data_IF_826822590920
#
_entry.id   IF_826822590920
#
_cell.length_a   1.000
_cell.length_b   1.000
_cell.length_c   1.000
_cell.angle_alpha   90.00
_cell.angle_beta   90.00
_cell.angle_gamma   90.00
#
_symmetry.space_group_name_H-M   'P 1'
#
loop_
_entity.id
_entity.type
_entity.pdbx_description
1 polymer ?
#
# COMPACT_ATOMS: atom_id res chain seq x y z
N UNK A 2 8.32 -6.71 -48.32
CA UNK A 2 7.56 -7.04 -47.10
C UNK A 2 8.22 -6.47 -45.84
N UNK A 3 7.61 -5.46 -45.23
CA UNK A 3 8.25 -4.73 -44.14
C UNK A 3 7.50 -4.85 -42.81
N UNK A 4 6.24 -4.39 -42.73
CA UNK A 4 5.63 -4.24 -41.40
C UNK A 4 5.39 -5.58 -40.73
N UNK A 5 4.76 -6.52 -41.44
CA UNK A 5 4.41 -7.82 -40.85
C UNK A 5 5.60 -8.48 -40.15
N UNK A 6 6.83 -8.26 -40.64
CA UNK A 6 7.99 -8.94 -40.06
C UNK A 6 8.47 -8.26 -38.78
N UNK A 7 8.42 -6.92 -38.73
CA UNK A 7 8.70 -6.23 -37.47
C UNK A 7 7.62 -6.56 -36.45
N UNK A 8 6.37 -6.66 -36.90
CA UNK A 8 5.29 -7.06 -36.00
C UNK A 8 5.54 -8.46 -35.46
N UNK A 9 6.13 -9.34 -36.27
CA UNK A 9 6.51 -10.68 -35.81
C UNK A 9 7.60 -10.62 -34.74
N UNK A 10 8.78 -10.09 -35.09
CA UNK A 10 9.95 -10.20 -34.22
C UNK A 10 9.93 -9.22 -33.04
N UNK A 11 9.23 -8.10 -33.18
CA UNK A 11 9.19 -7.08 -32.13
C UNK A 11 8.50 -7.63 -30.87
N UNK A 12 7.48 -8.47 -31.04
CA UNK A 12 6.75 -9.03 -29.90
C UNK A 12 7.56 -10.16 -29.23
N UNK A 19 11.57 -8.17 -24.70
CA UNK A 19 10.24 -8.57 -24.19
C UNK A 19 9.09 -8.33 -25.20
N UNK A 20 7.90 -8.88 -24.92
CA UNK A 20 6.76 -8.77 -25.84
C UNK A 20 6.15 -7.37 -25.78
N UNK A 21 6.23 -6.64 -26.89
CA UNK A 21 5.63 -5.30 -26.99
C UNK A 21 4.82 -5.23 -28.29
N UNK A 22 3.76 -4.42 -28.28
CA UNK A 22 2.91 -4.22 -29.45
C UNK A 22 2.86 -2.73 -29.79
N UNK A 24 1.31 0.84 -30.73
CA UNK A 24 0.10 1.56 -30.32
C UNK A 24 -0.80 1.90 -31.50
N UNK A 25 -0.23 2.05 -32.69
CA UNK A 25 -1.00 2.47 -33.85
C UNK A 25 -1.92 1.37 -34.35
N UNK A 26 -1.54 0.10 -34.14
CA UNK A 26 -2.34 -0.99 -34.67
C UNK A 26 -3.68 -1.12 -33.96
N UNK A 27 -3.75 -0.76 -32.69
CA UNK A 27 -4.97 -0.99 -31.92
C UNK A 27 -6.12 -0.14 -32.42
N UNK A 28 -7.30 -0.76 -32.53
CA UNK A 28 -8.54 -0.11 -32.94
C UNK A 28 -9.68 -0.72 -32.15
N UNK A 29 -10.75 0.05 -31.95
CA UNK A 29 -11.88 -0.51 -31.21
C UNK A 29 -12.69 -1.42 -32.12
N UNK A 30 -13.23 -2.53 -31.60
CA UNK A 30 -14.11 -3.37 -32.43
C UNK A 30 -15.43 -2.71 -32.76
N UNK A 31 -15.81 -1.65 -32.03
CA UNK A 31 -16.95 -0.83 -32.41
C UNK A 31 -16.71 -0.03 -33.67
N UNK A 32 -15.44 0.17 -34.06
CA UNK A 32 -15.07 0.91 -35.27
C UNK A 32 -13.68 0.47 -35.72
N UNK A 33 -13.54 -0.72 -36.30
CA UNK A 33 -12.20 -1.32 -36.49
C UNK A 33 -11.33 -0.65 -37.53
N UNK A 34 -11.76 0.46 -38.13
CA UNK A 34 -10.94 1.18 -39.10
C UNK A 34 -10.45 2.53 -38.57
N UNK A 35 -10.69 2.84 -37.30
CA UNK A 35 -10.24 4.08 -36.69
C UNK A 35 -9.21 3.74 -35.62
N UNK A 36 -7.94 4.11 -35.86
CA UNK A 36 -6.88 3.78 -34.92
C UNK A 36 -6.92 4.71 -33.71
N UNK A 37 -6.43 4.19 -32.58
CA UNK A 37 -6.35 5.02 -31.38
C UNK A 37 -5.45 6.22 -31.61
N UNK A 38 -4.29 5.99 -32.23
CA UNK A 38 -3.41 7.09 -32.56
C UNK A 38 -4.15 8.16 -33.34
N UNK A 39 -5.04 7.76 -34.26
CA UNK A 39 -5.74 8.73 -35.06
C UNK A 39 -6.58 9.66 -34.20
N UNK A 40 -7.43 9.09 -33.34
CA UNK A 40 -8.33 9.93 -32.55
C UNK A 40 -7.53 10.75 -31.55
N UNK A 41 -6.42 10.20 -31.05
CA UNK A 41 -5.57 10.98 -30.17
C UNK A 41 -5.02 12.19 -30.91
N UNK A 42 -4.65 12.01 -32.18
CA UNK A 42 -4.04 13.10 -32.93
C UNK A 42 -5.06 14.17 -33.31
N UNK A 43 -6.27 13.77 -33.74
CA UNK A 43 -7.24 14.80 -34.12
C UNK A 43 -7.84 15.49 -32.89
N UNK A 44 -7.79 14.84 -31.74
CA UNK A 44 -8.21 15.52 -30.52
C UNK A 44 -7.06 16.29 -29.88
N UNK A 45 -5.84 16.08 -30.37
CA UNK A 45 -4.67 16.71 -29.75
C UNK A 45 -4.65 18.23 -29.83
N UNK A 46 -4.77 18.88 -30.99
CA UNK A 46 -4.61 20.34 -31.03
C UNK A 46 -5.69 21.10 -30.28
N UNK A 47 -6.76 20.44 -29.87
CA UNK A 47 -7.83 21.05 -29.09
C UNK A 47 -7.54 21.07 -27.59
N UNK A 49 -5.80 21.83 -23.90
CA UNK A 49 -5.12 22.89 -23.17
C UNK A 49 -5.58 24.30 -23.47
N UNK A 50 -5.76 25.10 -22.42
CA UNK A 50 -5.93 26.53 -22.58
C UNK A 50 -4.57 27.20 -22.69
N UNK A 51 -4.48 28.34 -23.36
CA UNK A 51 -3.16 28.97 -23.57
C UNK A 51 -2.54 29.45 -22.27
N UNK A 52 -1.22 29.25 -22.16
CA UNK A 52 -0.49 29.66 -20.99
C UNK A 52 -0.50 28.69 -19.84
N UNK A 53 -1.30 27.63 -19.90
CA UNK A 53 -1.38 26.66 -18.81
C UNK A 53 -0.87 25.31 -19.30
N UNK A 54 0.39 24.94 -19.02
CA UNK A 54 0.83 23.60 -19.40
C UNK A 54 0.15 22.50 -18.59
N UNK A 55 -0.17 22.76 -17.32
CA UNK A 55 -0.95 21.80 -16.53
C UNK A 55 -2.31 21.53 -17.16
N UNK A 56 -2.90 22.53 -17.82
CA UNK A 56 -4.13 22.32 -18.57
C UNK A 56 -3.93 21.27 -19.65
N UNK A 57 -2.81 21.37 -20.37
CA UNK A 57 -2.49 20.39 -21.40
C UNK A 57 -2.34 19.00 -20.81
N UNK A 58 -1.56 18.88 -19.72
CA UNK A 58 -1.38 17.58 -19.12
C UNK A 58 -2.72 16.99 -18.66
N UNK A 59 -3.56 17.82 -18.02
CA UNK A 59 -4.86 17.34 -17.56
C UNK A 59 -5.71 16.86 -18.72
N UNK A 60 -5.83 17.68 -19.77
CA UNK A 60 -6.64 17.27 -20.92
C UNK A 60 -6.11 15.98 -21.54
N UNK A 61 -4.78 15.85 -21.62
CA UNK A 61 -4.19 14.66 -22.23
C UNK A 61 -4.45 13.42 -21.38
N UNK A 62 -4.22 13.53 -20.08
CA UNK A 62 -4.48 12.40 -19.19
C UNK A 62 -5.96 12.02 -19.21
N UNK A 63 -6.85 13.02 -19.25
CA UNK A 63 -8.27 12.74 -19.43
C UNK A 63 -8.55 11.94 -20.70
N UNK A 64 -7.91 12.32 -21.82
CA UNK A 64 -8.16 11.55 -23.05
C UNK A 64 -7.67 10.11 -22.91
N UNK A 65 -6.54 9.92 -22.21
CA UNK A 65 -6.04 8.56 -21.98
C UNK A 65 -7.01 7.76 -21.11
N UNK A 66 -7.49 8.36 -20.02
CA UNK A 66 -8.40 7.65 -19.12
C UNK A 66 -9.70 7.31 -19.83
N UNK A 67 -10.23 8.24 -20.62
CA UNK A 67 -11.45 7.96 -21.37
C UNK A 67 -11.25 6.81 -22.35
N UNK A 68 -10.12 6.81 -23.06
CA UNK A 68 -9.84 5.69 -23.97
C UNK A 68 -9.73 4.37 -23.24
N UNK A 69 -9.11 4.38 -22.06
CA UNK A 69 -8.98 3.17 -21.26
C UNK A 69 -10.31 2.69 -20.68
N UNK A 70 -11.15 3.64 -20.27
CA UNK A 70 -12.51 3.30 -19.86
C UNK A 70 -13.27 2.64 -21.00
N UNK A 71 -13.10 3.15 -22.23
CA UNK A 71 -13.76 2.54 -23.37
C UNK A 71 -13.19 1.16 -23.67
N UNK A 72 -11.89 0.98 -23.46
CA UNK A 72 -11.30 -0.34 -23.57
C UNK A 72 -11.95 -1.32 -22.61
N UNK A 73 -12.15 -0.89 -21.37
CA UNK A 73 -12.81 -1.75 -20.41
C UNK A 73 -14.22 -2.07 -20.83
N UNK A 74 -14.97 -1.07 -21.31
CA UNK A 74 -16.35 -1.33 -21.71
C UNK A 74 -16.41 -2.37 -22.82
N UNK A 75 -15.48 -2.33 -23.78
CA UNK A 75 -15.50 -3.27 -24.88
C UNK A 75 -14.59 -4.47 -24.64
N UNK A 76 -14.13 -4.66 -23.40
CA UNK A 76 -13.15 -5.68 -22.99
C UNK A 76 -12.09 -5.95 -24.06
N UNK A 77 -11.62 -4.89 -24.70
CA UNK A 77 -10.50 -4.97 -25.63
C UNK A 77 -9.29 -4.52 -24.84
N UNK A 78 -8.52 -5.49 -24.33
CA UNK A 78 -7.53 -5.23 -23.29
C UNK A 78 -6.12 -5.05 -23.83
N UNK A 79 -5.96 -5.02 -25.16
CA UNK A 79 -4.67 -4.79 -25.75
C UNK A 79 -4.01 -3.51 -25.27
N UNK A 80 -4.64 -2.35 -25.53
CA UNK A 80 -3.92 -1.09 -25.37
C UNK A 80 -3.89 -0.55 -23.95
N UNK A 81 -4.20 -1.39 -22.95
CA UNK A 81 -4.21 -0.90 -21.58
C UNK A 81 -2.80 -0.53 -21.14
N UNK A 82 -1.83 -1.42 -21.40
CA UNK A 82 -0.46 -1.20 -20.95
C UNK A 82 0.06 0.16 -21.42
N UNK A 83 -0.14 0.47 -22.70
CA UNK A 83 0.44 1.70 -23.22
C UNK A 83 -0.23 2.94 -22.63
N UNK A 84 -1.54 2.86 -22.38
CA UNK A 84 -2.25 4.00 -21.80
C UNK A 84 -1.82 4.24 -20.35
N UNK A 85 -1.66 3.16 -19.58
CA UNK A 85 -1.08 3.26 -18.24
C UNK A 85 0.30 3.88 -18.30
N UNK A 86 1.12 3.45 -19.26
CA UNK A 86 2.50 3.93 -19.35
C UNK A 86 2.54 5.42 -19.64
N UNK A 87 1.73 5.88 -20.60
CA UNK A 87 1.66 7.31 -20.90
C UNK A 87 1.14 8.08 -19.70
N UNK A 88 0.19 7.51 -18.93
CA UNK A 88 -0.20 8.18 -17.70
C UNK A 88 0.95 8.27 -16.70
N UNK A 89 1.78 7.24 -16.63
CA UNK A 89 2.93 7.29 -15.74
C UNK A 89 3.87 8.42 -16.12
N UNK A 90 4.16 8.59 -17.42
CA UNK A 90 5.06 9.67 -17.81
C UNK A 90 4.39 11.04 -17.60
N UNK A 91 3.18 11.23 -18.18
CA UNK A 91 2.50 12.51 -18.09
C UNK A 91 2.20 12.89 -16.65
N UNK A 92 1.88 11.91 -15.82
CA UNK A 92 1.57 12.20 -14.43
C UNK A 92 2.86 12.49 -13.66
N UNK A 93 3.89 11.66 -13.87
CA UNK A 93 5.17 11.87 -13.19
C UNK A 93 5.74 13.24 -13.50
N UNK A 94 5.39 13.79 -14.66
CA UNK A 94 5.92 15.08 -15.06
C UNK A 94 5.60 16.17 -14.02
N UNK A 95 4.33 16.35 -13.67
CA UNK A 95 3.93 17.40 -12.71
C UNK A 95 2.82 16.91 -11.79
N UNK A 96 3.02 15.74 -11.17
CA UNK A 96 1.93 15.05 -10.48
C UNK A 96 1.23 15.91 -9.43
N UNK A 97 1.99 16.72 -8.69
CA UNK A 97 1.39 17.48 -7.58
C UNK A 97 0.38 18.49 -8.10
N UNK A 98 0.55 18.97 -9.34
CA UNK A 98 -0.40 19.88 -9.94
C UNK A 98 -1.45 19.15 -10.77
N UNK A 99 -1.13 17.99 -11.32
CA UNK A 99 -2.00 17.36 -12.29
C UNK A 99 -2.99 16.40 -11.65
N UNK A 100 -2.58 15.66 -10.62
CA UNK A 100 -3.43 14.58 -10.11
C UNK A 100 -4.79 15.04 -9.58
N UNK A 101 -4.92 16.10 -8.77
CA UNK A 101 -6.25 16.41 -8.21
C UNK A 101 -7.33 16.59 -9.26
N UNK A 102 -7.00 16.91 -10.51
CA UNK A 102 -8.00 17.07 -11.55
C UNK A 102 -8.44 15.73 -12.16
N UNK A 103 -7.71 14.66 -11.89
CA UNK A 103 -7.81 13.39 -12.60
C UNK A 103 -8.51 12.31 -11.78
N UNK A 104 -8.36 12.38 -10.45
CA UNK A 104 -8.66 11.21 -9.63
C UNK A 104 -10.10 10.75 -9.79
N UNK A 105 -11.01 11.68 -10.01
CA UNK A 105 -12.44 11.35 -10.09
C UNK A 105 -12.68 10.19 -11.07
N UNK A 106 -12.06 10.24 -12.25
CA UNK A 106 -12.20 9.18 -13.24
C UNK A 106 -11.09 8.14 -13.19
N UNK A 107 -9.87 8.54 -12.81
CA UNK A 107 -8.75 7.61 -12.82
C UNK A 107 -8.96 6.47 -11.83
N UNK A 108 -9.39 6.79 -10.60
CA UNK A 108 -9.42 5.77 -9.55
C UNK A 108 -10.39 4.63 -9.85
N UNK A 109 -11.63 4.87 -10.29
CA UNK A 109 -12.51 3.72 -10.55
C UNK A 109 -12.03 2.86 -11.70
N UNK A 110 -11.35 3.45 -12.68
CA UNK A 110 -10.79 2.67 -13.79
C UNK A 110 -9.67 1.76 -13.30
N UNK A 111 -8.78 2.28 -12.46
CA UNK A 111 -7.78 1.41 -11.83
C UNK A 111 -8.44 0.33 -11.01
N UNK A 112 -9.48 0.69 -10.27
CA UNK A 112 -10.10 -0.30 -9.40
C UNK A 112 -10.67 -1.45 -10.22
N UNK A 113 -11.47 -1.16 -11.25
CA UNK A 113 -12.07 -2.28 -11.99
C UNK A 113 -11.01 -3.03 -12.79
N UNK A 114 -10.00 -2.31 -13.29
CA UNK A 114 -8.93 -2.96 -14.04
C UNK A 114 -8.19 -3.97 -13.17
N UNK A 115 -7.81 -3.55 -11.95
CA UNK A 115 -7.17 -4.49 -11.02
C UNK A 115 -8.11 -5.62 -10.67
N UNK A 116 -9.40 -5.33 -10.46
CA UNK A 116 -10.33 -6.36 -10.04
C UNK A 116 -10.52 -7.45 -11.08
N UNK A 117 -10.31 -7.12 -12.35
CA UNK A 117 -10.39 -8.16 -13.38
C UNK A 117 -9.45 -9.31 -13.09
N UNK A 118 -8.31 -9.04 -12.44
CA UNK A 118 -7.35 -10.08 -12.13
C UNK A 118 -7.44 -10.52 -10.68
N UNK A 119 -7.64 -9.57 -9.77
CA UNK A 119 -7.65 -9.91 -8.36
C UNK A 119 -8.82 -10.82 -8.00
N UNK A 120 -10.01 -10.59 -8.58
CA UNK A 120 -11.15 -11.40 -8.14
C UNK A 120 -11.02 -12.89 -8.46
N UNK A 121 -10.60 -13.31 -9.66
CA UNK A 121 -10.29 -14.74 -9.84
C UNK A 121 -9.14 -15.22 -8.97
N UNK A 122 -8.11 -14.41 -8.74
CA UNK A 122 -7.05 -14.80 -7.81
C UNK A 122 -7.62 -15.11 -6.44
N UNK A 123 -8.47 -14.22 -5.93
CA UNK A 123 -9.03 -14.41 -4.60
C UNK A 123 -9.95 -15.64 -4.60
N UNK A 124 -10.58 -15.94 -5.75
CA UNK A 124 -11.39 -17.14 -5.85
C UNK A 124 -10.52 -18.39 -6.02
N UNK A 125 -9.35 -18.24 -6.63
CA UNK A 125 -8.41 -19.34 -6.79
C UNK A 125 -7.96 -19.85 -5.42
N UNK A 126 -7.78 -21.17 -5.32
CA UNK A 126 -7.36 -21.81 -4.07
C UNK A 126 -6.16 -21.11 -3.41
N UNK A 127 -5.02 -21.05 -4.11
CA UNK A 127 -3.83 -20.37 -3.58
C UNK A 127 -3.48 -19.10 -4.34
N UNK A 128 -4.32 -18.68 -5.29
CA UNK A 128 -4.07 -17.47 -6.05
C UNK A 128 -3.42 -17.67 -7.41
N UNK A 129 -3.22 -18.92 -7.85
CA UNK A 129 -2.60 -19.20 -9.13
C UNK A 129 -3.67 -19.33 -10.21
N UNK A 130 -3.44 -18.69 -11.35
CA UNK A 130 -4.39 -18.72 -12.45
C UNK A 130 -4.12 -19.84 -13.45
N UNK A 131 -3.05 -20.61 -13.25
CA UNK A 131 -2.70 -21.69 -14.16
C UNK A 131 -3.82 -22.72 -14.23
N UNK A 132 -4.58 -22.70 -15.31
CA UNK A 132 -5.58 -23.74 -15.53
C UNK A 132 -6.90 -23.68 -14.79
N UNK A 133 -6.86 -23.38 -13.49
CA UNK A 133 -8.04 -23.54 -12.63
C UNK A 133 -9.31 -22.86 -13.16
N UNK A 134 -9.29 -21.60 -13.62
CA UNK A 134 -10.51 -21.08 -14.26
C UNK A 134 -10.77 -21.69 -15.63
N UNK A 135 -9.73 -21.93 -16.43
CA UNK A 135 -9.83 -22.52 -17.78
C UNK A 135 -10.80 -21.72 -18.65
N UNK A 136 -10.54 -20.41 -18.75
CA UNK A 136 -11.41 -19.51 -19.50
C UNK A 136 -10.56 -18.41 -20.11
N UNK A 137 -11.20 -17.31 -20.51
CA UNK A 137 -10.49 -16.12 -20.97
C UNK A 137 -9.71 -15.46 -19.85
N UNK A 138 -10.00 -15.84 -18.59
CA UNK A 138 -9.25 -15.32 -17.45
C UNK A 138 -7.76 -15.66 -17.56
N UNK A 139 -7.46 -16.85 -18.08
CA UNK A 139 -6.06 -17.26 -18.22
C UNK A 139 -5.29 -16.26 -19.09
N UNK A 140 -5.87 -15.86 -20.21
CA UNK A 140 -5.27 -14.80 -21.04
C UNK A 140 -5.34 -13.45 -20.32
N UNK A 141 -6.39 -13.23 -19.54
CA UNK A 141 -6.62 -11.95 -18.91
C UNK A 141 -5.53 -11.60 -17.89
N UNK A 142 -5.05 -12.60 -17.16
CA UNK A 142 -3.91 -12.37 -16.27
C UNK A 142 -2.67 -11.99 -17.06
N UNK A 143 -2.47 -12.61 -18.22
CA UNK A 143 -1.28 -12.37 -19.01
C UNK A 143 -1.30 -11.00 -19.68
N UNK A 144 -2.51 -10.50 -20.00
CA UNK A 144 -2.63 -9.31 -20.84
C UNK A 144 -2.43 -8.00 -20.06
N UNK A 145 -2.94 -7.91 -18.83
CA UNK A 145 -2.95 -6.65 -18.11
C UNK A 145 -2.11 -6.78 -16.84
N UNK A 146 -1.29 -5.76 -16.58
CA UNK A 146 -0.42 -5.74 -15.41
C UNK A 146 -1.09 -4.93 -14.32
N UNK A 147 -1.32 -5.58 -13.18
CA UNK A 147 -1.85 -4.87 -12.02
C UNK A 147 -0.84 -3.90 -11.48
N UNK A 148 0.46 -4.27 -11.49
CA UNK A 148 1.41 -3.52 -10.68
C UNK A 148 1.62 -2.11 -11.25
N UNK A 149 1.53 -1.96 -12.58
CA UNK A 149 1.60 -0.62 -13.12
C UNK A 149 0.35 0.18 -12.79
N UNK A 150 -0.82 -0.46 -12.76
CA UNK A 150 -2.03 0.26 -12.36
C UNK A 150 -1.89 0.78 -10.93
N UNK A 151 -1.53 -0.11 -10.01
CA UNK A 151 -1.33 0.36 -8.65
C UNK A 151 -0.29 1.46 -8.63
N UNK A 152 0.71 1.38 -9.52
CA UNK A 152 1.74 2.42 -9.56
C UNK A 152 1.17 3.77 -9.95
N UNK A 153 0.31 3.80 -10.96
CA UNK A 153 -0.41 5.05 -11.29
C UNK A 153 -1.21 5.54 -10.08
N UNK A 154 -1.89 4.63 -9.36
CA UNK A 154 -2.57 5.08 -8.15
C UNK A 154 -1.60 5.68 -7.15
N UNK A 155 -0.43 5.08 -6.96
CA UNK A 155 0.49 5.60 -5.97
C UNK A 155 1.05 6.95 -6.36
N UNK A 156 1.27 7.14 -7.65
CA UNK A 156 1.78 8.42 -8.11
C UNK A 156 0.72 9.49 -7.94
N UNK A 157 -0.54 9.14 -8.21
CA UNK A 157 -1.62 10.11 -8.03
C UNK A 157 -1.84 10.42 -6.56
N UNK A 158 -1.68 9.42 -5.69
CA UNK A 158 -1.82 9.67 -4.26
C UNK A 158 -0.74 10.62 -3.78
N UNK A 159 0.53 10.35 -4.13
CA UNK A 159 1.60 11.23 -3.70
C UNK A 159 1.41 12.63 -4.26
N UNK A 160 0.83 12.73 -5.46
CA UNK A 160 0.50 14.04 -6.00
C UNK A 160 -0.53 14.77 -5.16
N UNK A 161 -1.48 14.03 -4.59
CA UNK A 161 -2.52 14.65 -3.79
C UNK A 161 -2.07 14.93 -2.36
N UNK A 162 -0.93 14.39 -1.98
CA UNK A 162 -0.51 14.44 -0.60
C UNK A 162 -0.29 15.90 -0.20
N UNK A 163 -0.58 16.29 1.05
CA UNK A 163 -0.52 17.72 1.40
C UNK A 163 0.89 18.29 1.27
N UNK A 164 0.97 19.52 0.78
CA UNK A 164 2.25 20.17 0.58
C UNK A 164 2.51 21.21 1.67
N UNK A 165 3.77 21.64 1.88
CA UNK A 165 4.06 22.57 3.00
C UNK A 165 3.36 23.91 2.91
N UNK A 166 3.17 24.46 1.71
CA UNK A 166 2.48 25.74 1.53
C UNK A 166 0.98 25.64 1.76
N UNK A 175 -15.06 25.35 3.37
CA UNK A 175 -13.95 25.15 2.43
C UNK A 175 -13.96 23.76 1.77
N UNK A 176 -13.47 23.67 0.53
CA UNK A 176 -13.42 22.40 -0.17
C UNK A 176 -12.39 21.47 0.47
N UNK A 177 -12.65 20.17 0.37
CA UNK A 177 -11.75 19.19 0.96
C UNK A 177 -10.40 19.20 0.26
N UNK A 178 -9.35 18.89 1.02
CA UNK A 178 -8.02 18.67 0.45
C UNK A 178 -8.04 17.52 -0.57
N UNK A 179 -7.20 17.60 -1.60
CA UNK A 179 -7.19 16.56 -2.65
C UNK A 179 -6.81 15.17 -2.16
N UNK A 180 -6.04 15.08 -1.08
CA UNK A 180 -5.88 13.80 -0.42
C UNK A 180 -7.24 13.25 -0.09
N UNK A 181 -8.07 14.12 0.47
CA UNK A 181 -9.28 13.67 1.10
C UNK A 181 -10.27 13.24 0.03
N UNK A 182 -10.31 13.95 -1.11
CA UNK A 182 -11.12 13.48 -2.22
C UNK A 182 -10.64 12.13 -2.69
N UNK A 183 -9.33 12.03 -2.92
CA UNK A 183 -8.76 10.76 -3.38
C UNK A 183 -9.27 9.59 -2.53
N UNK A 184 -9.18 9.72 -1.20
CA UNK A 184 -9.53 8.56 -0.38
C UNK A 184 -11.01 8.47 -0.07
N UNK A 185 -11.78 9.53 -0.26
CA UNK A 185 -13.22 9.37 -0.28
C UNK A 185 -13.66 8.53 -1.48
N UNK A 186 -12.97 8.69 -2.62
CA UNK A 186 -13.30 7.96 -3.85
C UNK A 186 -12.57 6.65 -3.99
N UNK A 188 -12.06 2.88 -2.28
CA UNK A 188 -13.00 2.10 -1.48
C UNK A 188 -12.30 0.96 -0.76
N UNK A 189 -12.81 0.63 0.43
CA UNK A 189 -12.12 -0.25 1.37
C UNK A 189 -12.08 -1.71 0.92
N UNK A 190 -13.18 -2.23 0.34
CA UNK A 190 -13.11 -3.62 -0.11
C UNK A 190 -12.02 -3.82 -1.18
N UNK A 191 -11.73 -2.77 -1.95
CA UNK A 191 -10.60 -2.82 -2.87
C UNK A 191 -9.30 -2.98 -2.09
N UNK A 192 -9.16 -2.23 -0.99
CA UNK A 192 -7.97 -2.35 -0.14
C UNK A 192 -7.81 -3.78 0.32
N UNK A 193 -8.87 -4.32 0.94
CA UNK A 193 -8.76 -5.62 1.59
C UNK A 193 -8.54 -6.73 0.59
N UNK A 194 -9.14 -6.63 -0.60
CA UNK A 194 -8.90 -7.65 -1.61
C UNK A 194 -7.48 -7.54 -2.15
N UNK A 196 -4.91 -6.52 -0.65
CA UNK A 196 -3.97 -7.03 0.35
C UNK A 196 -4.09 -8.52 0.59
N UNK A 197 -5.03 -9.21 -0.04
CA UNK A 197 -5.21 -10.61 0.31
C UNK A 197 -3.93 -11.37 -0.01
N UNK A 198 -3.50 -12.28 0.87
CA UNK A 198 -2.21 -12.97 0.64
C UNK A 198 -2.19 -13.84 -0.60
N UNK A 199 -3.32 -13.97 -1.33
CA UNK A 199 -3.34 -14.68 -2.60
C UNK A 199 -2.75 -13.85 -3.74
N UNK A 200 -2.58 -12.55 -3.54
CA UNK A 200 -1.90 -11.69 -4.49
C UNK A 200 -0.39 -11.89 -4.48
N UNK A 201 0.26 -11.64 -5.61
CA UNK A 201 1.72 -11.75 -5.68
C UNK A 201 2.41 -10.65 -4.88
N UNK A 202 3.72 -10.84 -4.71
CA UNK A 202 4.53 -9.93 -3.91
C UNK A 202 4.39 -8.48 -4.39
N UNK A 203 4.57 -8.26 -5.69
CA UNK A 203 4.61 -6.89 -6.19
C UNK A 203 3.29 -6.15 -5.96
N UNK A 204 2.16 -6.83 -6.16
CA UNK A 204 0.86 -6.19 -5.99
C UNK A 204 0.57 -5.91 -4.51
N UNK A 205 0.86 -6.88 -3.64
CA UNK A 205 0.63 -6.72 -2.22
C UNK A 205 1.47 -5.57 -1.66
N UNK A 206 2.79 -5.61 -1.90
CA UNK A 206 3.65 -4.55 -1.40
C UNK A 206 3.26 -3.21 -2.02
N UNK A 207 2.83 -3.22 -3.28
CA UNK A 207 2.34 -1.99 -3.90
C UNK A 207 1.18 -1.39 -3.08
N UNK A 210 2.29 -0.04 0.43
CA UNK A 210 2.91 1.26 0.23
C UNK A 210 1.86 2.32 -0.07
N UNK A 211 0.85 1.97 -0.90
CA UNK A 211 -0.17 2.95 -1.24
C UNK A 211 -0.91 3.46 0.00
N UNK A 212 -1.18 2.58 0.97
CA UNK A 212 -1.92 3.03 2.16
C UNK A 212 -1.19 4.09 2.96
N UNK A 213 0.11 4.29 2.72
CA UNK A 213 0.77 5.25 3.58
C UNK A 213 0.34 6.68 3.24
N UNK A 214 -0.26 6.90 2.06
CA UNK A 214 -0.72 8.22 1.62
C UNK A 214 -2.12 8.55 2.12
N UNK A 215 -2.75 7.66 2.89
CA UNK A 215 -4.13 7.84 3.35
C UNK A 215 -4.21 8.42 4.74
N UNK A 216 -3.12 8.96 5.29
CA UNK A 216 -3.14 9.46 6.66
C UNK A 216 -3.66 10.90 6.63
N UNK A 217 -4.95 11.07 6.87
CA UNK A 217 -5.59 12.37 6.96
C UNK A 217 -5.74 12.77 8.42
N UNK A 218 -6.01 14.05 8.71
CA UNK A 218 -6.06 14.49 10.11
C UNK A 218 -7.17 13.87 10.93
N UNK A 219 -8.21 13.30 10.30
CA UNK A 219 -9.27 12.70 11.09
C UNK A 219 -9.58 11.27 10.66
N UNK A 220 -8.88 10.74 9.66
CA UNK A 220 -9.26 9.45 9.09
C UNK A 220 -8.09 8.85 8.32
N UNK A 221 -7.58 7.72 8.78
CA UNK A 221 -6.67 6.95 7.94
C UNK A 221 -7.51 6.02 7.07
N UNK A 222 -6.92 5.54 6.00
CA UNK A 222 -7.63 4.69 5.08
C UNK A 222 -8.62 5.45 4.24
N UNK A 223 -9.38 4.73 3.42
CA UNK A 223 -10.44 5.37 2.62
C UNK A 223 -11.63 5.80 3.48
N UNK A 224 -12.39 6.76 2.97
CA UNK A 224 -13.50 7.41 3.66
C UNK A 224 -14.82 6.91 3.05
N UNK A 225 -15.73 6.32 3.83
CA UNK A 225 -16.98 5.82 3.25
C UNK A 225 -17.88 6.95 2.76
N UNK A 226 -18.70 6.65 1.76
CA UNK A 226 -19.60 7.67 1.21
C UNK A 226 -20.66 8.07 2.22
N UNK A 227 -20.99 9.37 2.24
CA UNK A 227 -21.97 9.86 3.20
C UNK A 227 -23.38 9.51 2.75
N UNK A 228 -24.29 9.42 3.73
CA UNK A 228 -25.66 9.03 3.44
C UNK A 228 -26.40 10.10 2.65
N UNK A 229 -26.42 11.33 3.17
CA UNK A 229 -27.09 12.44 2.49
C UNK A 229 -26.09 13.33 1.79
N UNK A 230 -26.59 14.26 0.98
CA UNK A 230 -25.75 15.31 0.40
C UNK A 230 -25.20 16.23 1.48
N UNK A 231 -25.97 16.50 2.53
CA UNK A 231 -25.47 17.19 3.71
C UNK A 231 -24.63 16.23 4.57
N UNK A 232 -23.54 16.74 5.15
CA UNK A 232 -22.60 15.90 5.91
C UNK A 232 -23.13 15.58 7.31
N UNK A 233 -22.76 14.41 7.82
CA UNK A 233 -23.13 14.01 9.18
C UNK A 233 -21.83 13.76 9.94
N UNK A 234 -21.49 14.70 10.83
CA UNK A 234 -20.23 14.58 11.57
C UNK A 234 -20.19 13.30 12.39
N UNK A 235 -21.31 12.98 13.06
CA UNK A 235 -21.40 11.79 13.91
C UNK A 235 -21.15 10.51 13.12
N UNK A 236 -21.89 10.34 12.01
CA UNK A 236 -21.74 9.15 11.17
C UNK A 236 -20.31 9.02 10.66
N UNK A 237 -19.76 10.10 10.09
CA UNK A 237 -18.41 10.03 9.57
C UNK A 237 -17.41 9.67 10.67
N UNK A 238 -17.58 10.26 11.86
CA UNK A 238 -16.74 9.88 12.97
C UNK A 238 -16.75 8.37 13.17
N UNK A 239 -17.95 7.79 13.22
CA UNK A 239 -18.07 6.34 13.42
C UNK A 239 -17.42 5.56 12.28
N UNK A 240 -17.55 6.08 11.06
CA UNK A 240 -16.95 5.39 9.91
C UNK A 240 -15.44 5.37 10.04
N UNK A 241 -14.85 6.55 10.26
CA UNK A 241 -13.41 6.64 10.45
C UNK A 241 -12.95 5.68 11.51
N UNK A 242 -13.70 5.59 12.61
CA UNK A 242 -13.32 4.70 13.69
C UNK A 242 -13.31 3.25 13.20
N UNK A 243 -14.37 2.84 12.49
CA UNK A 243 -14.47 1.44 12.04
C UNK A 243 -13.40 1.10 11.00
N UNK A 244 -13.22 1.98 10.01
CA UNK A 244 -12.19 1.75 9.00
C UNK A 244 -10.82 1.64 9.66
N UNK A 245 -10.54 2.53 10.61
CA UNK A 245 -9.25 2.48 11.28
C UNK A 245 -9.04 1.13 11.96
N UNK A 246 -10.00 0.74 12.81
CA UNK A 246 -9.83 -0.52 13.53
C UNK A 246 -9.62 -1.69 12.56
N UNK A 247 -10.37 -1.71 11.45
CA UNK A 247 -10.25 -2.80 10.48
C UNK A 247 -8.89 -2.81 9.78
N UNK A 248 -8.47 -1.67 9.24
CA UNK A 248 -7.17 -1.65 8.56
C UNK A 248 -6.05 -2.02 9.51
N UNK A 249 -6.09 -1.51 10.74
CA UNK A 249 -5.04 -1.85 11.69
C UNK A 249 -5.05 -3.36 11.97
N UNK A 250 -6.23 -3.98 12.05
CA UNK A 250 -6.27 -5.43 12.21
C UNK A 250 -5.66 -6.13 11.00
N UNK A 251 -6.00 -5.67 9.80
CA UNK A 251 -5.47 -6.27 8.58
C UNK A 251 -3.96 -6.15 8.52
N UNK A 252 -3.45 -4.93 8.65
CA UNK A 252 -2.03 -4.65 8.52
C UNK A 252 -1.23 -5.34 9.61
N UNK A 253 -1.62 -5.14 10.86
CA UNK A 253 -0.94 -5.81 11.97
C UNK A 253 -0.97 -7.33 11.80
N UNK A 254 -1.95 -7.90 11.11
CA UNK A 254 -1.96 -9.36 11.01
C UNK A 254 -0.71 -9.87 10.30
N UNK A 255 -0.17 -9.09 9.37
CA UNK A 255 0.91 -9.59 8.53
C UNK A 255 2.21 -9.71 9.32
N UNK A 256 2.49 -8.73 10.18
CA UNK A 256 3.78 -8.76 10.84
C UNK A 256 3.98 -9.96 11.77
N UNK A 257 2.92 -10.70 12.11
CA UNK A 257 3.08 -11.99 12.76
C UNK A 257 2.77 -13.18 11.86
N UNK A 258 2.31 -12.95 10.66
CA UNK A 258 1.87 -14.02 9.78
C UNK A 258 1.89 -13.50 8.35
N UNK A 259 3.05 -13.45 7.74
CA UNK A 259 3.20 -12.84 6.41
C UNK A 259 2.48 -13.65 5.36
N UNK A 260 2.31 -13.11 4.16
CA UNK A 260 1.66 -13.88 3.08
C UNK A 260 2.33 -15.22 2.81
N UNK A 261 1.57 -16.12 2.16
CA UNK A 261 2.07 -17.46 1.88
C UNK A 261 3.32 -17.43 1.01
N UNK A 262 3.43 -16.45 0.10
CA UNK A 262 4.60 -16.37 -0.77
C UNK A 262 5.86 -15.92 -0.06
N UNK A 263 5.74 -15.43 1.17
CA UNK A 263 6.91 -15.19 2.02
C UNK A 263 7.35 -16.53 2.61
N UNK A 264 8.31 -17.15 1.93
CA UNK A 264 8.93 -18.37 2.42
C UNK A 264 9.29 -18.21 3.90
N UNK A 265 8.92 -19.17 4.76
CA UNK A 265 8.81 -18.86 6.20
C UNK A 265 10.15 -18.77 6.93
N UNK A 266 11.22 -18.70 6.18
CA UNK A 266 12.50 -18.33 6.74
C UNK A 266 13.26 -17.36 5.85
N UNK A 267 12.66 -16.91 4.76
CA UNK A 267 13.41 -16.19 3.74
C UNK A 267 13.57 -14.72 4.10
N UNK A 268 14.36 -14.03 3.29
CA UNK A 268 14.44 -12.58 3.42
C UNK A 268 13.13 -11.91 3.06
N UNK A 269 12.36 -12.50 2.13
CA UNK A 269 11.12 -11.86 1.70
C UNK A 269 10.13 -11.75 2.86
N UNK A 270 10.14 -12.74 3.77
CA UNK A 270 9.29 -12.67 4.95
C UNK A 270 9.63 -11.44 5.78
N UNK A 271 10.92 -11.25 6.07
CA UNK A 271 11.37 -10.11 6.84
C UNK A 271 11.01 -8.81 6.12
N UNK A 272 11.13 -8.82 4.79
CA UNK A 272 10.77 -7.65 4.01
C UNK A 272 9.30 -7.31 4.18
N UNK A 273 8.45 -8.35 4.22
CA UNK A 273 7.03 -8.16 4.36
C UNK A 273 6.67 -7.63 5.74
N UNK A 274 7.13 -8.32 6.78
CA UNK A 274 6.89 -7.84 8.13
C UNK A 274 7.37 -6.41 8.28
N UNK A 275 8.50 -6.09 7.65
CA UNK A 275 9.02 -4.73 7.70
C UNK A 275 8.06 -3.76 7.03
N UNK A 276 7.48 -4.15 5.88
CA UNK A 276 6.56 -3.28 5.18
C UNK A 276 5.30 -3.02 6.00
N UNK A 277 4.71 -4.08 6.55
CA UNK A 277 3.58 -3.91 7.45
C UNK A 277 3.93 -2.93 8.56
N UNK A 278 5.09 -3.13 9.19
CA UNK A 278 5.46 -2.25 10.29
C UNK A 278 5.57 -0.81 9.80
N UNK A 279 6.18 -0.61 8.62
CA UNK A 279 6.31 0.72 8.06
C UNK A 279 4.94 1.39 7.89
N UNK A 280 3.97 0.68 7.33
CA UNK A 280 2.65 1.28 7.16
C UNK A 280 2.02 1.64 8.52
N UNK A 281 2.18 0.78 9.52
CA UNK A 281 1.68 1.15 10.85
C UNK A 281 2.30 2.45 11.34
N UNK A 283 3.45 4.84 9.37
CA UNK A 283 2.73 5.84 8.60
C UNK A 283 1.45 6.26 9.31
N UNK A 284 0.66 5.30 9.77
CA UNK A 284 -0.59 5.67 10.44
C UNK A 284 -0.27 6.48 11.69
N UNK A 285 0.77 6.07 12.41
CA UNK A 285 1.06 6.72 13.68
C UNK A 285 1.57 8.14 13.49
N UNK A 286 1.92 8.54 12.27
CA UNK A 286 2.34 9.93 12.07
C UNK A 286 1.23 10.88 12.49
N UNK A 287 -0.01 10.53 12.20
CA UNK A 287 -1.12 11.34 12.63
C UNK A 287 -1.55 11.02 14.04
N UNK A 288 -2.06 12.05 14.73
CA UNK A 288 -2.62 11.85 16.07
C UNK A 288 -3.69 10.77 16.05
N UNK A 289 -4.62 10.85 15.09
CA UNK A 289 -5.74 9.91 15.05
C UNK A 289 -5.28 8.48 14.84
N UNK A 290 -4.42 8.26 13.85
CA UNK A 290 -3.96 6.91 13.62
C UNK A 290 -3.23 6.35 14.83
N UNK A 291 -2.39 7.17 15.47
CA UNK A 291 -1.68 6.70 16.65
C UNK A 291 -2.64 6.30 17.76
N UNK A 292 -3.66 7.13 18.01
CA UNK A 292 -4.64 6.80 19.03
C UNK A 292 -5.37 5.51 18.68
N UNK A 293 -5.72 5.33 17.41
CA UNK A 293 -6.43 4.12 17.01
C UNK A 293 -5.56 2.88 17.16
N UNK A 294 -4.28 2.99 16.83
CA UNK A 294 -3.37 1.86 17.09
C UNK A 294 -3.32 1.57 18.59
N UNK A 295 -3.19 2.63 19.41
CA UNK A 295 -3.06 2.43 20.84
C UNK A 295 -4.29 1.74 21.42
N UNK A 296 -5.47 2.10 20.92
CA UNK A 296 -6.70 1.51 21.40
C UNK A 296 -7.00 0.15 20.77
N UNK A 297 -6.35 -0.15 19.65
CA UNK A 297 -6.47 -1.47 19.03
C UNK A 297 -6.26 -2.58 20.05
N UNK A 298 -7.05 -3.64 19.90
CA UNK A 298 -6.93 -4.82 20.74
C UNK A 298 -5.93 -5.82 20.21
N UNK A 299 -5.40 -5.63 19.01
CA UNK A 299 -4.43 -6.59 18.46
C UNK A 299 -3.12 -5.96 18.01
N UNK A 300 -3.07 -4.66 17.71
CA UNK A 300 -1.85 -4.12 17.10
C UNK A 300 -0.65 -4.29 18.03
N UNK A 301 -0.75 -3.80 19.27
CA UNK A 301 0.43 -3.86 20.17
C UNK A 301 0.86 -5.27 20.45
N UNK A 302 0.04 -6.23 20.87
CA UNK A 302 0.55 -7.58 21.10
C UNK A 302 1.14 -8.24 19.86
N UNK A 303 0.68 -7.88 18.66
CA UNK A 303 1.36 -8.35 17.45
C UNK A 303 2.73 -7.70 17.31
N UNK A 304 2.82 -6.41 17.60
CA UNK A 304 4.07 -5.68 17.45
C UNK A 304 5.14 -6.21 18.42
N UNK A 305 4.77 -6.37 19.69
CA UNK A 305 5.64 -7.03 20.66
C UNK A 305 6.04 -8.41 20.15
N UNK A 306 5.06 -9.17 19.65
CA UNK A 306 5.35 -10.50 19.13
C UNK A 306 6.43 -10.46 18.05
N UNK A 307 6.40 -9.45 17.17
CA UNK A 307 7.36 -9.45 16.06
C UNK A 307 8.71 -8.94 16.53
N UNK A 308 8.76 -8.08 17.55
CA UNK A 308 10.07 -7.73 18.14
C UNK A 308 10.74 -8.96 18.72
N UNK A 309 10.03 -9.68 19.60
CA UNK A 309 10.58 -10.94 20.11
C UNK A 309 11.00 -11.87 18.98
N UNK A 310 10.18 -11.96 17.91
CA UNK A 310 10.52 -12.80 16.77
C UNK A 310 11.83 -12.39 16.13
N UNK A 311 11.96 -11.11 15.78
CA UNK A 311 13.13 -10.64 15.05
C UNK A 311 14.39 -10.79 15.89
N UNK A 312 14.29 -10.47 17.19
CA UNK A 312 15.42 -10.65 18.08
C UNK A 312 15.84 -12.11 18.14
N UNK A 313 14.89 -13.02 18.33
CA UNK A 313 15.24 -14.44 18.39
C UNK A 313 15.82 -14.93 17.07
N UNK A 314 15.36 -14.38 15.96
CA UNK A 314 15.94 -14.76 14.67
C UNK A 314 17.30 -14.13 14.45
N UNK A 315 17.64 -13.09 15.21
CA UNK A 315 18.96 -12.52 15.08
C UNK A 315 20.01 -13.48 15.65
N UNK A 316 19.63 -14.31 16.63
CA UNK A 316 20.47 -15.39 17.14
C UNK A 316 20.35 -16.67 16.33
N UNK A 317 19.78 -16.60 15.13
CA UNK A 317 19.46 -17.79 14.36
C UNK A 317 20.73 -18.60 14.07
N UNK A 318 20.53 -19.91 13.86
CA UNK A 318 21.66 -20.82 13.64
C UNK A 318 22.46 -20.41 12.42
N UNK A 319 21.79 -20.10 11.31
CA UNK A 319 22.41 -19.67 10.07
C UNK A 319 21.75 -18.39 9.60
N UNK A 320 22.52 -17.33 9.46
CA UNK A 320 22.03 -16.04 8.98
C UNK A 320 22.94 -15.60 7.84
N UNK A 321 22.43 -15.54 6.60
CA UNK A 321 23.22 -15.18 5.41
C UNK A 321 23.66 -13.72 5.43
N UNK A 375 19.14 -7.85 -0.81
CA UNK A 375 19.19 -7.14 0.48
C UNK A 375 19.64 -8.04 1.62
N UNK A 376 20.23 -7.45 2.66
CA UNK A 376 20.78 -8.21 3.76
C UNK A 376 19.67 -8.53 4.77
N UNK A 377 19.48 -9.82 5.02
CA UNK A 377 18.52 -10.24 6.03
C UNK A 377 18.81 -9.60 7.39
N UNK A 379 20.46 -6.74 8.16
CA UNK A 379 20.15 -5.32 8.17
C UNK A 379 18.65 -5.08 8.28
N UNK A 380 17.86 -5.85 7.54
CA UNK A 380 16.42 -5.71 7.65
C UNK A 380 15.94 -6.03 9.05
N UNK A 381 16.48 -7.08 9.66
CA UNK A 381 16.09 -7.39 11.04
C UNK A 381 16.41 -6.25 11.99
N UNK A 382 17.56 -5.59 11.79
CA UNK A 382 17.83 -4.44 12.65
C UNK A 382 16.89 -3.28 12.36
N UNK A 383 16.40 -3.16 11.12
CA UNK A 383 15.43 -2.12 10.82
C UNK A 383 14.11 -2.40 11.53
N UNK A 384 13.70 -3.67 11.56
CA UNK A 384 12.49 -4.06 12.29
C UNK A 384 12.65 -3.79 13.78
N UNK A 385 13.82 -4.07 14.33
CA UNK A 385 14.00 -3.88 15.77
C UNK A 385 14.04 -2.39 16.11
N UNK A 386 14.85 -1.62 15.37
CA UNK A 386 15.02 -0.21 15.68
C UNK A 386 13.73 0.56 15.48
N UNK A 387 13.13 0.41 14.30
CA UNK A 387 11.89 1.12 13.99
C UNK A 387 10.71 0.60 14.80
N UNK A 388 10.69 -0.70 15.10
CA UNK A 388 9.61 -1.24 15.92
C UNK A 388 9.67 -0.78 17.36
N UNK A 389 10.85 -0.82 17.97
CA UNK A 389 10.96 -0.27 19.31
C UNK A 389 10.71 1.24 19.30
N UNK A 390 11.11 1.93 18.22
CA UNK A 390 10.77 3.35 18.11
C UNK A 390 9.27 3.55 18.22
N UNK A 391 8.50 2.81 17.42
CA UNK A 391 7.04 2.93 17.43
C UNK A 391 6.45 2.61 18.79
N UNK A 392 6.83 1.46 19.35
CA UNK A 392 6.26 1.05 20.62
C UNK A 392 6.57 2.06 21.72
N UNK A 393 7.79 2.59 21.73
CA UNK A 393 8.11 3.67 22.67
C UNK A 393 7.21 4.87 22.43
N UNK A 394 7.00 5.25 21.17
CA UNK A 394 6.15 6.39 20.86
C UNK A 394 4.75 6.20 21.44
N UNK A 395 4.20 5.00 21.29
CA UNK A 395 2.83 4.73 21.73
C UNK A 395 2.73 4.70 23.24
N UNK A 396 3.64 3.97 23.90
CA UNK A 396 3.51 3.78 25.34
C UNK A 396 3.92 5.05 26.09
N UNK A 397 4.88 5.80 25.56
CA UNK A 397 5.45 6.92 26.33
C UNK A 397 4.73 8.24 26.11
N UNK A 398 4.19 8.49 24.90
CA UNK A 398 3.52 9.77 24.63
C UNK A 398 2.23 9.89 25.43
N UNK A 399 1.94 11.11 25.91
CA UNK A 399 0.77 11.33 26.75
C UNK A 399 -0.54 11.10 26.01
N UNK A 400 -0.56 11.39 24.71
CA UNK A 400 -1.78 11.26 23.92
C UNK A 400 -2.26 9.82 23.85
N UNK A 401 -1.34 8.86 23.89
CA UNK A 401 -1.71 7.45 23.80
C UNK A 401 -1.33 6.65 25.03
N UNK A 402 -0.65 7.24 26.01
CA UNK A 402 -0.08 6.46 27.11
C UNK A 402 -1.16 5.69 27.87
N UNK A 403 -2.22 6.40 28.29
CA UNK A 403 -3.28 5.83 29.12
C UNK A 403 -4.01 4.67 28.45
N UNK A 404 -3.87 4.53 27.13
CA UNK A 404 -4.46 3.43 26.38
C UNK A 404 -3.48 2.29 26.14
N UNK A 405 -2.31 2.59 25.56
CA UNK A 405 -1.36 1.52 25.26
C UNK A 405 -0.82 0.88 26.52
N UNK A 406 -0.24 1.69 27.42
CA UNK A 406 0.49 1.18 28.58
C UNK A 406 -0.36 0.28 29.47
N UNK A 407 -1.69 0.25 29.27
CA UNK A 407 -2.53 -0.63 30.09
C UNK A 407 -1.96 -2.05 30.11
N UNK A 408 -1.58 -2.55 28.94
CA UNK A 408 -0.75 -3.76 28.81
C UNK A 408 -1.30 -4.93 29.61
N UNK A 409 -2.62 -4.96 29.78
CA UNK A 409 -3.29 -6.05 30.49
C UNK A 409 -3.33 -7.26 29.56
N UNK A 410 -2.29 -8.08 29.67
CA UNK A 410 -2.01 -9.24 28.82
C UNK A 410 -1.63 -8.77 27.43
N UNK A 411 -1.36 -7.48 27.25
CA UNK A 411 -0.91 -6.93 25.96
C UNK A 411 0.60 -7.19 25.84
N UNK A 412 0.93 -8.36 25.31
CA UNK A 412 2.30 -8.84 25.21
C UNK A 412 2.33 -10.01 24.21
N UNK A 413 3.46 -10.71 24.14
CA UNK A 413 3.70 -11.72 23.12
C UNK A 413 2.66 -12.84 23.14
N UNK A 414 2.45 -13.45 21.97
CA UNK A 414 1.52 -14.58 21.86
C UNK A 414 2.11 -15.86 22.45
N UNK A 415 3.41 -16.11 22.22
CA UNK A 415 4.00 -17.38 22.63
C UNK A 415 4.28 -17.42 24.13
N UNK A 416 4.76 -16.32 24.71
CA UNK A 416 5.15 -16.36 26.11
C UNK A 416 4.64 -15.22 26.98
N UNK A 417 3.68 -14.45 26.47
CA UNK A 417 3.05 -13.41 27.27
C UNK A 417 4.01 -12.29 27.66
N UNK A 418 3.79 -11.76 28.87
CA UNK A 418 4.57 -10.62 29.32
C UNK A 418 6.03 -10.98 29.57
N UNK A 419 6.30 -12.24 29.91
CA UNK A 419 7.67 -12.68 30.13
C UNK A 419 8.56 -12.40 28.93
N UNK A 420 8.17 -12.89 27.75
CA UNK A 420 9.02 -12.68 26.56
C UNK A 420 9.16 -11.20 26.21
N UNK A 421 8.12 -10.40 26.44
CA UNK A 421 8.27 -8.95 26.29
C UNK A 421 9.39 -8.42 27.19
N UNK A 422 9.31 -8.70 28.49
CA UNK A 422 10.30 -8.16 29.42
C UNK A 422 11.70 -8.66 29.09
N UNK A 423 11.81 -9.94 28.72
CA UNK A 423 13.11 -10.53 28.38
C UNK A 423 13.71 -9.87 27.15
N UNK A 424 12.93 -9.74 26.08
CA UNK A 424 13.49 -9.11 24.87
C UNK A 424 13.84 -7.65 25.12
N UNK A 425 13.11 -6.97 26.01
CA UNK A 425 13.54 -5.64 26.42
C UNK A 425 14.89 -5.70 27.11
N UNK A 426 15.07 -6.66 28.02
CA UNK A 426 16.35 -6.77 28.70
C UNK A 426 17.47 -7.00 27.71
N UNK A 427 17.32 -8.00 26.84
CA UNK A 427 18.39 -8.31 25.89
C UNK A 427 18.70 -7.13 24.99
N UNK A 428 17.69 -6.32 24.65
CA UNK A 428 17.98 -5.11 23.92
C UNK A 428 18.74 -4.08 24.76
N UNK A 429 18.46 -4.02 26.06
CA UNK A 429 19.17 -3.08 26.93
C UNK A 429 20.64 -3.44 27.08
N UNK A 430 20.93 -4.73 27.26
CA UNK A 430 22.30 -5.22 27.37
C UNK A 430 22.87 -5.52 25.99
N UNK A 431 22.89 -4.51 25.14
CA UNK A 431 23.41 -4.70 23.79
C UNK A 431 24.89 -5.00 23.80
N UNK A 432 25.64 -4.37 24.71
CA UNK A 432 27.08 -4.52 24.73
C UNK A 432 27.49 -5.96 25.04
N UNK A 433 26.81 -6.62 25.99
CA UNK A 433 27.25 -7.94 26.42
C UNK A 433 27.12 -8.97 25.30
N UNK A 434 26.03 -8.94 24.53
CA UNK A 434 25.88 -9.84 23.39
C UNK A 434 26.66 -9.34 22.18
N UNK A 435 27.47 -10.23 21.60
CA UNK A 435 28.34 -9.82 20.51
C UNK A 435 27.54 -9.42 19.28
N UNK A 436 26.49 -10.18 18.96
CA UNK A 436 25.65 -9.85 17.80
C UNK A 436 24.90 -8.55 18.01
N UNK A 437 24.59 -8.22 19.27
CA UNK A 437 23.88 -6.97 19.55
C UNK A 437 24.83 -5.78 19.64
N UNK A 438 26.06 -5.98 20.14
CA UNK A 438 27.02 -4.87 20.23
C UNK A 438 27.28 -4.28 18.85
N UNK A 439 27.42 -5.13 17.84
CA UNK A 439 27.75 -4.69 16.49
C UNK A 439 26.51 -4.38 15.66
N UNK A 440 25.33 -4.47 16.26
CA UNK A 440 24.08 -4.30 15.55
C UNK A 440 23.30 -3.06 15.94
N UNK A 441 22.47 -3.23 16.99
CA UNK A 441 21.47 -2.24 17.34
C UNK A 441 22.10 -0.92 17.76
N UNK A 442 21.48 0.18 17.33
CA UNK A 442 21.95 1.52 17.62
C UNK A 442 21.82 1.88 19.10
N UNK A 443 22.47 2.99 19.47
CA UNK A 443 22.52 3.41 20.86
C UNK A 443 21.20 4.02 21.31
N UNK A 444 20.58 4.82 20.44
CA UNK A 444 19.28 5.38 20.76
C UNK A 444 18.22 4.28 20.95
N UNK A 445 18.32 3.19 20.18
CA UNK A 445 17.45 2.04 20.41
C UNK A 445 17.59 1.53 21.83
N UNK A 446 18.82 1.41 22.31
CA UNK A 446 19.02 0.92 23.68
C UNK A 446 18.44 1.91 24.67
N UNK A 447 18.55 3.21 24.38
CA UNK A 447 17.98 4.21 25.28
C UNK A 447 16.46 4.08 25.38
N UNK A 448 15.78 4.02 24.24
CA UNK A 448 14.34 3.83 24.25
C UNK A 448 13.97 2.55 24.99
N UNK A 449 14.62 1.43 24.62
CA UNK A 449 14.33 0.17 25.30
C UNK A 449 14.57 0.27 26.79
N UNK A 450 15.53 1.08 27.23
CA UNK A 450 15.77 1.25 28.65
C UNK A 450 14.61 1.99 29.31
N UNK A 451 14.13 3.07 28.69
CA UNK A 451 12.98 3.77 29.26
C UNK A 451 11.78 2.82 29.34
N UNK A 452 11.52 2.11 28.25
CA UNK A 452 10.37 1.23 28.21
C UNK A 452 10.50 0.11 29.22
N UNK A 453 11.74 -0.33 29.49
CA UNK A 453 11.96 -1.35 30.51
C UNK A 453 11.78 -0.76 31.91
N UNK A 454 12.14 0.52 32.07
CA UNK A 454 11.97 1.21 33.34
C UNK A 454 10.50 1.35 33.70
N UNK A 455 9.64 1.58 32.70
CA UNK A 455 8.20 1.53 32.97
C UNK A 455 7.70 0.10 33.08
N UNK A 456 8.34 -0.84 32.39
CA UNK A 456 7.82 -2.21 32.35
C UNK A 456 8.00 -2.92 33.70
N UNK A 457 9.08 -2.60 34.42
CA UNK A 457 9.36 -3.30 35.66
C UNK A 457 8.29 -3.03 36.71
N UNK A 458 7.76 -1.80 36.74
CA UNK A 458 6.68 -1.46 37.65
C UNK A 458 5.81 -0.36 37.05
N UNK A 459 4.47 -0.53 37.06
CA UNK A 459 3.54 0.46 36.50
C UNK A 459 3.45 1.73 37.36
#
# INVERSE_FOLDING_TARGET
SPDFLKLFLNHTTXHGQPPTFDXFSRFCFPSDPERSLASIVLQKLPQXGSPGDPTSLLVDFADTLIDLWHQCLSERYYGPIYHLVSLLLYTLDLNAVEVAPHILSSLIPVCATTCRLVALPRLNSADGDLSGHPDAVVRQLCLNIDVTQCLSVLYLAASGCLPQPLQNPTSSDQPQDTPQLEFWKTXELDFVLTXLSPKNPEEDWSAXXILLRTSVAPHSIGPIPSSATNSTNRRSEAKNADAVAATLIDCVSSFLCEPPKWATPRSAKEIAARLAALRTLXAFATGHFGARQIAESDVAIPRLVTVLCWALDRLYDSDLPLSPEPQAGAGRPPDERGDSXELDHPNVESAGGXEAHGTSEGLTDVSAEVTDAAPDSXSLLHQIIAQGTRLLHFLVTDHRTSDAANISTKLAASHGGSQRYFLTLARLNFAEEDLVLEAGIDAETVELAHELLELAVTPDEGDEISEXFD
#
